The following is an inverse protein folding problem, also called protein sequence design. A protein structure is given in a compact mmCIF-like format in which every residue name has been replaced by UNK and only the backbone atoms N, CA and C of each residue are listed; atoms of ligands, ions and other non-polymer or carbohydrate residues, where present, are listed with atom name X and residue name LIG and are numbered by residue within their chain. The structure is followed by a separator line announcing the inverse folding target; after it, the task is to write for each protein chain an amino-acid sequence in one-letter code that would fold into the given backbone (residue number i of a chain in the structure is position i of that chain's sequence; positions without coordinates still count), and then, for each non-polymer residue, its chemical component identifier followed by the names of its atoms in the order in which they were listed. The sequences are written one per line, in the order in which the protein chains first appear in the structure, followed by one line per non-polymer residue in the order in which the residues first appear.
data_IF_090597505049
#
_entry.id   IF_090597505049
#
_cell.length_a   1.000
_cell.length_b   1.000
_cell.length_c   1.000
_cell.angle_alpha   90.00
_cell.angle_beta   90.00
_cell.angle_gamma   90.00
#
_symmetry.space_group_name_H-M   'P 1'
#
loop_
_entity.id
_entity.type
_entity.pdbx_description
1 polymer ?
#
# COMPACT_ATOMS: atom_id res chain seq x y z
N UNK A 1 26.42 -9.89 -9.88
CA UNK A 1 24.85 -9.05 -8.98
C UNK A 1 24.98 -8.00 -9.79
N UNK A 2 26.27 -7.45 -10.29
CA UNK A 2 26.37 -6.28 -11.11
C UNK A 2 24.83 -6.50 -12.52
N UNK A 3 25.34 -7.53 -13.31
CA UNK A 3 24.36 -8.06 -14.22
C UNK A 3 22.65 -8.21 -14.02
N UNK A 4 22.83 -8.92 -12.68
CA UNK A 4 21.45 -8.96 -12.40
C UNK A 4 21.08 -7.71 -12.01
N UNK A 5 21.21 -6.57 -11.06
CA UNK A 5 21.20 -5.29 -11.01
C UNK A 5 20.77 -4.45 -12.10
N UNK A 6 21.64 -4.51 -12.99
CA UNK A 6 21.26 -4.06 -14.67
C UNK A 6 20.25 -4.61 -15.38
N UNK A 7 19.88 -6.00 -15.04
CA UNK A 7 18.90 -6.58 -16.13
C UNK A 7 17.28 -6.21 -15.02
N UNK A 8 17.38 -5.77 -13.74
CA UNK A 8 16.29 -5.70 -13.27
C UNK A 8 16.18 -3.71 -13.41
N UNK A 9 16.98 -3.15 -13.02
CA UNK A 9 16.57 -2.01 -14.22
C UNK A 9 16.65 -1.66 -15.32
N UNK A 10 16.82 -2.35 -15.91
CA UNK A 10 15.69 -2.53 -17.67
C UNK A 10 14.73 -3.00 -17.37
N UNK A 11 14.14 -4.08 -16.62
CA UNK A 11 12.75 -4.21 -16.82
C UNK A 11 11.62 -3.40 -16.60
N UNK A 12 12.31 -2.73 -14.85
CA UNK A 12 11.71 -1.48 -14.17
C UNK A 12 11.74 -0.24 -15.22
N UNK A 13 12.64 -0.08 -16.01
CA UNK A 13 12.46 1.01 -17.16
C UNK A 13 11.42 0.90 -17.74
N UNK A 14 11.58 -0.49 -18.63
CA UNK A 14 10.39 -0.76 -19.46
C UNK A 14 9.07 -1.33 -19.32
N UNK A 15 8.70 -1.45 -17.78
CA UNK A 15 7.64 -1.36 -16.63
C UNK A 15 7.01 -0.09 -16.78
N UNK A 16 7.96 0.88 -15.96
CA UNK A 16 7.49 2.28 -16.42
C UNK A 16 7.09 2.85 -17.18
N UNK A 17 7.80 2.72 -18.84
CA UNK A 17 7.25 2.66 -19.82
C UNK A 17 5.78 2.58 -20.41
N UNK A 18 5.77 0.87 -19.97
CA UNK A 18 4.39 0.39 -20.51
C UNK A 18 3.25 1.15 -19.80
N UNK A 19 3.54 1.31 -18.50
CA UNK A 19 2.79 2.06 -17.26
C UNK A 19 2.14 2.82 -18.05
N UNK A 20 3.01 3.84 -17.65
CA UNK A 20 2.55 5.23 -18.18
C UNK A 20 2.21 5.41 -19.28
N UNK A 21 2.23 4.62 -20.68
CA UNK A 21 1.68 4.56 -22.29
C UNK A 21 0.59 4.14 -22.08
N UNK A 22 0.51 3.40 -21.01
CA UNK A 22 -1.05 2.39 -20.89
C UNK A 22 -1.85 3.60 -20.13
N UNK A 23 -1.70 4.27 -18.91
CA UNK A 23 -2.15 4.83 -17.80
C UNK A 23 -2.72 6.63 -18.92
N UNK A 24 -1.93 6.77 -20.06
CA UNK A 24 -2.27 7.97 -20.70
C UNK A 24 -3.21 7.66 -21.23
N UNK A 25 -3.11 6.46 -22.32
CA UNK A 25 -4.18 6.16 -23.40
C UNK A 25 -5.67 5.91 -22.52
N UNK A 26 -5.42 5.50 -21.14
CA UNK A 26 -7.07 4.63 -20.51
C UNK A 26 -7.67 6.45 -20.33
N UNK A 27 -6.67 7.13 -19.50
CA UNK A 27 -7.12 8.76 -19.21
C UNK A 27 -7.37 9.20 -20.17
N UNK A 28 -7.07 9.17 -21.58
CA UNK A 28 -7.32 10.04 -22.97
C UNK A 28 -8.59 9.41 -23.76
N UNK A 29 -8.61 7.79 -23.36
CA UNK A 29 -9.58 7.51 -23.86
C UNK A 29 -10.91 7.50 -23.37
N UNK A 30 -10.88 7.90 -22.29
CA UNK A 30 -12.14 8.73 -21.27
C UNK A 30 -13.24 9.64 -21.98
N UNK A 31 -14.23 9.59 -21.83
CA UNK A 31 -15.26 10.00 -22.84
C UNK A 31 -15.20 11.41 -21.98
N UNK A 32 -15.43 12.60 -22.47
CA UNK A 32 -15.24 13.72 -22.35
C UNK A 32 -14.39 14.66 -22.36
N UNK A 33 -13.09 13.74 -22.03
CA UNK A 33 -11.63 14.66 -22.33
C UNK A 33 -11.42 15.24 -20.34
N UNK A 34 -10.61 16.26 -20.66
CA UNK A 34 -9.90 16.74 -19.39
C UNK A 34 -10.74 18.02 -19.12
N UNK A 35 -11.25 18.92 -20.21
CA UNK A 35 -11.40 20.18 -19.55
C UNK A 35 -12.84 19.79 -19.55
N UNK A 36 -13.54 18.96 -19.75
CA UNK A 36 -15.54 18.51 -19.40
C UNK A 36 -15.70 18.96 -18.24
N UNK A 37 -15.11 19.24 -17.39
CA UNK A 37 -15.13 19.69 -15.67
C UNK A 37 -15.68 21.58 -16.01
N UNK A 38 -14.57 22.09 -16.96
CA UNK A 38 -15.04 23.08 -17.29
C UNK A 38 -16.11 23.50 -18.12
N UNK A 39 -16.49 22.73 -18.89
CA UNK A 39 -17.80 22.88 -20.08
C UNK A 39 -18.94 22.69 -19.41
N UNK A 40 -19.18 21.61 -18.46
CA UNK A 40 -20.41 21.80 -17.44
C UNK A 40 -20.37 22.99 -16.47
N UNK A 41 -19.53 23.34 -16.14
CA UNK A 41 -19.61 24.73 -14.72
C UNK A 41 -20.35 25.53 -15.42
N UNK A 42 -20.53 25.59 -16.70
CA UNK A 42 -20.94 26.73 -17.46
C UNK A 42 -20.14 27.84 -16.68
N UNK A 43 -18.86 28.07 -16.39
CA UNK A 43 -18.16 29.06 -16.01
C UNK A 43 -17.46 30.22 -17.39
N UNK A 44 -17.30 29.26 -18.37
CA UNK A 44 -16.36 29.27 -19.47
C UNK A 44 -16.66 29.60 -20.90
N UNK A 45 -16.58 30.40 -21.90
CA UNK A 45 -16.86 29.70 -23.01
C UNK A 45 -16.28 29.14 -24.11
N UNK A 46 -16.77 29.06 -25.07
CA UNK A 46 -16.51 28.19 -25.75
C UNK A 46 -14.83 28.59 -26.40
N UNK A 47 -14.46 29.93 -26.45
CA UNK A 47 -13.42 30.52 -26.78
C UNK A 47 -12.43 30.86 -25.90
N UNK A 48 -12.87 30.70 -24.56
CA UNK A 48 -11.87 30.31 -23.38
C UNK A 48 -11.38 28.87 -23.66
N UNK A 49 -12.07 27.85 -23.50
CA UNK A 49 -12.05 26.44 -23.50
C UNK A 49 -10.88 26.14 -24.92
N UNK A 50 -11.53 26.61 -26.00
CA UNK A 50 -10.31 26.19 -27.09
C UNK A 50 -8.92 26.97 -27.15
N UNK A 51 -9.16 28.16 -25.89
CA UNK A 51 -7.40 29.10 -25.78
C UNK A 51 -7.08 28.12 -24.90
N UNK A 52 -7.55 27.25 -23.58
CA UNK A 52 -6.94 26.29 -22.60
C UNK A 52 -6.49 24.93 -23.66
N UNK A 53 -7.19 24.37 -24.33
CA UNK A 53 -7.27 23.47 -25.20
C UNK A 53 -5.58 23.56 -26.12
N UNK A 54 -5.40 24.89 -26.79
CA UNK A 54 -4.41 24.93 -27.41
C UNK A 54 -3.00 24.90 -26.70
N UNK A 55 -3.22 25.95 -25.04
CA UNK A 55 -2.33 26.03 -24.09
C UNK A 55 -2.02 25.18 -23.70
N UNK A 56 -2.78 24.30 -23.35
CA UNK A 56 -2.16 22.39 -23.02
C UNK A 56 -1.79 21.58 -23.76
N UNK A 57 -2.12 22.22 -25.17
CA UNK A 57 -1.67 21.11 -26.35
C UNK A 57 -2.47 19.82 -26.12
N UNK A 58 -3.96 19.71 -26.12
CA UNK A 58 -4.45 19.08 -26.47
C UNK A 58 -5.07 18.56 -26.73
N UNK A 59 -5.23 19.80 -28.48
CA UNK A 59 -5.17 19.49 -30.07
C UNK A 59 -4.63 19.22 -30.96
N UNK A 60 -3.46 18.47 -29.92
CA UNK A 60 -1.91 17.60 -30.63
C UNK A 60 -2.73 16.03 -30.46
N UNK A 61 -2.02 15.15 -31.81
CA UNK A 61 -1.96 14.13 -31.80
C UNK A 61 -1.75 13.30 -30.55
N UNK A 62 -2.69 12.48 -29.85
CA UNK A 62 -2.35 11.93 -28.62
C UNK A 62 -1.00 11.42 -28.72
N UNK A 63 0.06 10.38 -29.40
CA UNK A 63 1.59 9.81 -29.45
C UNK A 63 2.10 11.65 -29.13
N UNK A 64 2.04 12.50 -29.58
CA UNK A 64 2.60 14.08 -29.56
C UNK A 64 2.59 13.84 -28.31
N UNK A 65 1.32 14.28 -27.63
CA UNK A 65 0.77 14.86 -26.11
C UNK A 65 1.59 13.80 -25.43
N UNK A 66 1.48 12.37 -25.97
CA UNK A 66 2.41 11.52 -24.60
C UNK A 66 3.90 11.77 -24.86
N UNK A 67 4.33 11.82 -25.89
CA UNK A 67 6.12 11.98 -25.93
C UNK A 67 6.03 13.52 -25.37
N UNK A 68 5.53 14.45 -25.51
CA UNK A 68 5.41 16.02 -24.76
C UNK A 68 5.61 15.69 -23.16
N UNK A 69 4.29 15.30 -22.38
CA UNK A 69 4.59 14.82 -21.34
C UNK A 69 5.41 14.02 -20.77
N UNK A 70 5.38 12.83 -20.73
CA UNK A 70 6.82 11.68 -20.68
C UNK A 70 7.92 12.73 -20.67
N UNK A 71 8.32 13.34 -21.95
CA UNK A 71 9.69 14.51 -21.92
C UNK A 71 9.64 15.53 -20.85
N UNK A 72 8.53 15.93 -20.66
CA UNK A 72 8.53 17.07 -19.16
C UNK A 72 8.96 16.14 -18.21
N UNK A 73 8.49 15.14 -17.76
CA UNK A 73 8.28 14.27 -16.64
C UNK A 73 9.64 14.01 -16.10
N UNK A 74 10.45 13.27 -17.25
CA UNK A 74 11.60 13.39 -17.32
C UNK A 74 12.74 14.23 -16.74
N UNK A 75 12.35 15.68 -16.94
CA UNK A 75 13.31 16.51 -16.59
C UNK A 75 12.54 17.42 -15.42
N UNK A 76 11.81 16.74 -14.46
CA UNK A 76 11.11 16.72 -13.25
C UNK A 76 9.61 17.32 -12.99
N UNK A 77 9.24 17.93 -14.47
CA UNK A 77 8.56 18.68 -14.64
C UNK A 77 6.77 17.60 -14.89
N UNK A 78 6.05 17.08 -13.90
CA UNK A 78 5.65 16.10 -13.56
C UNK A 78 3.74 16.96 -13.94
N UNK A 79 4.16 18.49 -14.11
CA UNK A 79 3.11 19.34 -14.63
C UNK A 79 2.33 20.26 -13.19
N UNK A 80 1.58 20.27 -13.48
CA UNK A 80 0.50 21.27 -12.81
C UNK A 80 -1.25 20.52 -12.68
N UNK A 81 -1.84 20.70 -11.25
CA UNK A 81 -2.86 19.89 -10.92
C UNK A 81 -4.12 20.87 -12.41
N UNK A 82 -4.92 20.22 -12.14
CA UNK A 82 -5.78 21.15 -13.28
C UNK A 82 -7.13 21.55 -12.18
N UNK A 83 -7.18 21.34 -11.15
CA UNK A 83 -8.11 21.93 -10.24
C UNK A 83 -7.99 22.61 -9.35
N UNK A 84 -6.44 22.81 -8.91
CA UNK A 84 -6.00 23.98 -7.90
C UNK A 84 -4.46 24.72 -8.37
N UNK A 85 -4.09 24.07 -9.66
CA UNK A 85 -2.90 24.63 -9.89
C UNK A 85 -1.57 24.72 -9.29
N UNK A 86 -2.06 23.85 -8.07
CA UNK A 86 -0.60 23.28 -7.19
C UNK A 86 0.34 22.71 -8.33
N UNK A 87 1.73 22.21 -7.97
CA UNK A 87 2.55 22.00 -8.64
C UNK A 87 2.67 20.09 -7.98
N UNK A 88 2.07 18.56 -9.32
CA UNK A 88 2.10 17.54 -9.00
C UNK A 88 2.35 17.25 -8.00
N UNK A 89 3.70 17.05 -8.09
CA UNK A 89 4.96 16.72 -6.94
C UNK A 89 4.58 17.44 -5.70
N UNK A 90 3.96 18.53 -5.30
CA UNK A 90 3.52 19.39 -3.99
C UNK A 90 2.44 18.45 -3.23
N UNK A 91 1.44 18.49 -4.25
CA UNK A 91 0.11 17.39 -3.82
C UNK A 91 0.50 16.02 -3.67
N UNK A 92 1.35 15.38 -4.51
CA UNK A 92 1.40 14.45 -4.05
C UNK A 92 2.41 14.11 -2.39
N UNK A 93 3.52 14.99 -2.21
CA UNK A 93 4.19 14.84 -0.87
C UNK A 93 2.84 15.39 0.23
N UNK A 94 1.88 16.08 -0.01
CA UNK A 94 0.94 16.60 1.26
C UNK A 94 0.75 15.24 1.41
N UNK A 95 0.44 14.17 0.29
CA UNK A 95 -0.55 13.40 1.04
C UNK A 95 -0.27 12.31 1.38
N UNK A 96 1.16 11.72 1.17
CA UNK A 96 2.14 10.51 0.80
C UNK A 96 2.30 10.31 2.59
N UNK A 97 2.62 11.49 3.50
CA UNK A 97 2.76 11.75 4.58
C UNK A 97 1.53 10.56 5.97
N UNK A 98 0.23 11.12 5.36
CA UNK A 98 -1.09 10.63 5.73
C UNK A 98 -1.30 8.93 5.53
N UNK A 99 -0.57 8.27 4.44
CA UNK A 99 -0.79 6.99 3.52
C UNK A 99 -0.10 6.44 4.66
N UNK A 100 1.58 6.93 4.75
CA UNK A 100 2.46 6.43 5.76
C UNK A 100 2.51 6.07 7.00
N UNK A 101 1.28 7.00 7.57
CA UNK A 101 1.35 6.79 8.68
C UNK A 101 0.20 5.75 8.93
N UNK A 102 -0.83 5.43 7.84
CA UNK A 102 -1.63 4.75 7.92
C UNK A 102 -1.45 2.93 7.86
N UNK A 103 -0.76 3.05 6.72
CA UNK A 103 -0.62 1.67 6.07
C UNK A 103 0.88 0.98 7.22
N UNK A 104 2.17 1.94 7.98
CA UNK A 104 2.90 1.21 8.40
C UNK A 104 2.19 1.14 9.93
N UNK A 105 1.30 1.54 10.45
CA UNK A 105 0.59 1.64 11.50
C UNK A 105 -0.44 0.58 11.48
N UNK A 106 -1.19 -0.16 10.70
CA UNK A 106 -1.62 -1.39 10.30
C UNK A 106 -0.79 -2.62 9.92
N UNK A 107 0.19 -1.63 9.27
CA UNK A 107 1.25 -3.07 9.22
C UNK A 107 2.28 -3.38 10.43
N UNK A 108 2.17 -3.22 10.90
CA UNK A 108 2.96 -3.15 12.79
C UNK A 108 2.15 -3.54 13.29
N UNK A 109 0.31 -3.25 13.24
CA UNK A 109 -0.26 -4.24 14.40
C UNK A 109 -0.54 -5.06 13.77
N UNK A 110 -0.59 -5.55 12.56
CA UNK A 110 -1.09 -7.03 11.32
C UNK A 110 0.62 -7.73 11.70
N UNK A 111 1.80 -7.27 12.07
CA UNK A 111 2.93 -8.05 11.86
C UNK A 111 2.71 -8.74 13.22
N UNK A 112 2.81 -8.03 14.42
CA UNK A 112 2.34 -8.01 15.70
C UNK A 112 1.94 -8.73 16.21
N UNK A 113 0.50 -8.70 15.79
CA UNK A 113 -0.94 -9.72 16.17
C UNK A 113 -0.59 -10.98 15.32
N UNK A 114 -0.38 -11.06 14.06
CA UNK A 114 0.06 -11.98 13.05
C UNK A 114 0.65 -12.94 13.70
N UNK A 115 2.07 -12.27 14.19
CA UNK A 115 2.99 -13.26 14.44
C UNK A 115 2.74 -13.88 15.95
N UNK A 116 2.22 -13.21 16.73
CA UNK A 116 1.53 -13.71 18.14
C UNK A 116 0.87 -14.99 17.95
N UNK A 117 -0.36 -14.65 17.10
CA UNK A 117 -1.30 -15.58 16.71
C UNK A 117 -0.95 -17.08 15.84
N UNK A 118 0.39 -16.82 14.92
CA UNK A 118 0.83 -17.94 14.41
C UNK A 118 1.53 -18.54 15.52
N UNK A 119 2.54 -17.98 16.07
CA UNK A 119 3.34 -18.74 17.16
C UNK A 119 2.11 -19.77 18.12
N UNK A 120 1.50 -19.01 18.71
CA UNK A 120 0.37 -19.67 19.39
C UNK A 120 -0.28 -20.68 18.85
N UNK A 121 -1.28 -20.66 17.79
CA UNK A 121 -1.30 -21.68 17.00
C UNK A 121 -0.33 -22.70 16.74
N UNK A 122 0.90 -22.88 16.44
CA UNK A 122 1.69 -23.57 16.05
C UNK A 122 1.87 -24.12 17.40
N UNK A 123 2.14 -23.91 18.71
CA UNK A 123 2.43 -24.39 19.46
C UNK A 123 1.31 -25.44 20.32
N UNK A 124 -0.11 -24.82 20.35
CA UNK A 124 -1.10 -25.63 20.54
C UNK A 124 -1.78 -25.54 19.42
N UNK A 125 -1.34 -26.64 18.57
CA UNK A 125 -1.86 -27.27 17.19
C UNK A 125 -2.79 -28.34 17.89
N UNK A 126 -4.00 -27.83 17.01
CA UNK A 126 -5.31 -28.64 16.73
C UNK A 126 -6.38 -28.34 18.15
N UNK A 127 -6.03 -27.48 18.56
CA UNK A 127 -6.41 -26.54 20.09
C UNK A 127 -7.74 -26.08 19.27
N UNK A 128 -8.43 -25.84 20.12
CA UNK A 128 -9.63 -24.64 19.76
C UNK A 128 -8.76 -23.30 19.61
N UNK A 129 -7.98 -22.58 20.30
CA UNK A 129 -7.35 -21.81 19.91
C UNK A 129 -6.95 -21.82 18.30
N UNK A 130 -6.29 -22.80 18.21
CA UNK A 130 -6.09 -22.69 16.52
C UNK A 130 -6.79 -23.00 15.71
N UNK A 131 -8.32 -23.53 16.26
CA UNK A 131 -9.65 -23.88 15.24
C UNK A 131 -9.99 -22.56 15.18
N UNK A 132 -9.99 -21.62 16.49
CA UNK A 132 -10.80 -20.10 16.20
C UNK A 132 -9.95 -19.11 15.47
N UNK A 133 -8.35 -19.09 15.60
CA UNK A 133 -7.38 -18.50 14.80
C UNK A 133 -7.84 -18.76 13.05
N UNK A 134 -7.57 -20.05 12.32
CA UNK A 134 -7.54 -20.52 11.65
C UNK A 134 -9.14 -20.38 11.07
N UNK A 135 -10.42 -20.11 11.67
CA UNK A 135 -11.53 -19.76 11.15
C UNK A 135 -11.88 -18.58 10.95
N UNK A 136 -11.48 -17.81 11.92
CA UNK A 136 -11.37 -16.32 12.37
C UNK A 136 -10.31 -15.48 10.90
N UNK A 137 -9.40 -16.53 10.59
CA UNK A 137 -8.33 -15.65 9.94
C UNK A 137 -9.17 -16.01 7.99
N UNK A 138 -9.80 -16.88 8.27
CA UNK A 138 -10.94 -17.37 6.74
C UNK A 138 -11.71 -16.12 6.88
N UNK A 139 -12.47 -16.09 7.93
CA UNK A 139 -13.96 -15.11 7.95
C UNK A 139 -13.02 -13.50 7.72
N UNK A 140 -12.09 -13.24 7.97
CA UNK A 140 -11.61 -12.03 7.69
C UNK A 140 -10.96 -11.44 6.15
N UNK A 141 -10.49 -12.83 5.73
CA UNK A 141 -9.64 -12.71 3.91
C UNK A 141 -10.93 -12.89 3.30
N UNK A 142 -12.68 -13.04 3.77
CA UNK A 142 -13.63 -13.44 3.13
C UNK A 142 -14.60 -11.91 3.39
N UNK A 143 -14.62 -10.98 4.01
CA UNK A 143 -14.99 -9.98 4.38
C UNK A 143 -14.51 -8.77 3.57
N UNK A 144 -15.36 -8.32 2.47
CA UNK A 144 -14.59 -7.20 1.83
C UNK A 144 -14.27 -5.42 2.62
N UNK A 145 -13.40 -5.13 2.78
CA UNK A 145 -12.90 -4.44 3.53
C UNK A 145 -13.54 -3.49 3.40
N UNK A 146 -14.04 -2.29 2.29
CA UNK A 146 -15.05 -1.77 2.73
C UNK A 146 -16.40 -1.68 3.35
N UNK A 147 -16.78 -2.86 3.36
CA UNK A 147 -17.74 -3.57 3.99
C UNK A 147 -17.56 -3.55 5.39
N UNK A 148 -16.55 -4.04 5.89
CA UNK A 148 -15.99 -4.01 7.28
C UNK A 148 -15.43 -2.68 7.92
N UNK A 149 -15.18 -1.43 6.94
CA UNK A 149 -14.78 -0.25 7.71
C UNK A 149 -16.28 0.44 7.96
N UNK A 150 -16.99 0.39 6.73
CA UNK A 150 -18.67 0.83 6.98
C UNK A 150 -19.07 0.54 7.99
N UNK A 151 -19.26 -0.89 8.75
CA UNK A 151 -19.40 -1.88 9.92
C UNK A 151 -18.76 -0.69 11.18
N UNK A 152 -17.24 -0.85 11.14
CA UNK A 152 -16.45 0.13 12.04
C UNK A 152 -17.36 1.02 12.55
N UNK A 153 -16.81 1.64 11.82
CA UNK A 153 -17.92 3.04 11.52
C UNK A 153 -19.00 3.17 12.33
N UNK A 154 -20.40 2.47 11.68
CA UNK A 154 -21.32 2.74 12.41
C UNK A 154 -21.50 2.32 13.85
N UNK A 155 -21.03 0.89 14.02
CA UNK A 155 -20.73 0.35 15.27
C UNK A 155 -19.95 1.77 16.47
N UNK A 156 -18.85 1.44 16.06
CA UNK A 156 -17.33 2.49 16.52
C UNK A 156 -17.99 4.20 16.88
N UNK A 157 -18.14 4.40 15.69
CA UNK A 157 -18.36 5.91 15.69
C UNK A 157 -19.82 6.37 15.70
N UNK A 158 -20.75 5.77 15.43
CA UNK A 158 -22.20 6.16 15.31
C UNK A 158 -22.88 5.63 16.46
N UNK A 159 -23.09 4.27 16.94
CA UNK A 159 -23.55 3.83 17.56
C UNK A 159 -22.97 4.19 19.22
N UNK A 160 -22.17 3.67 19.26
CA UNK A 160 -21.31 3.76 20.57
C UNK A 160 -19.97 4.90 20.98
N UNK A 161 -20.17 6.06 19.81
CA UNK A 161 -19.49 7.15 20.39
C UNK A 161 -17.89 7.29 20.96
N UNK A 162 -17.41 6.03 20.45
CA UNK A 162 -15.70 5.63 20.63
C UNK A 162 -14.97 5.74 20.05
N UNK A 163 -15.38 5.61 18.83
CA UNK A 163 -13.58 6.33 17.42
C UNK A 163 -14.37 7.70 16.48
N UNK A 164 -13.42 8.16 16.18
CA UNK A 164 -14.19 9.35 14.83
C UNK A 164 -14.40 8.33 13.98
N UNK A 165 -15.52 8.83 13.13
CA UNK A 165 -16.20 8.79 11.79
C UNK A 165 -14.75 8.60 10.48
N UNK A 166 -14.15 9.24 11.01
CA UNK A 166 -13.59 9.55 9.25
C UNK A 166 -12.09 10.59 9.48
N UNK A 167 -11.43 11.26 8.59
CA UNK A 167 -10.37 12.36 8.43
C UNK A 167 -9.44 11.49 9.64
N UNK A 168 -8.16 12.62 9.69
CA UNK A 168 -7.03 12.79 9.78
C UNK A 168 -7.26 13.03 11.34
N UNK A 169 -7.59 13.85 11.44
CA UNK A 169 -7.74 14.91 13.16
C UNK A 169 -8.79 15.54 12.93
N UNK A 170 -9.27 15.71 14.33
CA UNK A 170 -10.10 17.01 14.66
C UNK A 170 -9.91 18.30 14.20
N UNK A 171 -10.99 19.03 13.35
CA UNK A 171 -10.71 20.58 13.08
C UNK A 171 -10.39 21.33 14.35
N UNK A 172 -9.02 21.89 14.46
CA UNK A 172 -8.52 22.85 15.43
C UNK A 172 -7.87 22.13 16.42
N UNK A 173 -7.59 20.73 16.74
CA UNK A 173 -7.10 20.09 17.66
C UNK A 173 -6.04 19.76 17.20
N UNK A 174 -5.14 19.15 15.97
CA UNK A 174 -4.35 19.02 15.73
C UNK A 174 -3.01 18.27 17.06
N UNK A 175 -3.69 17.42 17.89
CA UNK A 175 -2.67 17.13 19.01
C UNK A 175 -1.81 15.75 18.66
N UNK A 176 -1.23 15.43 18.80
CA UNK A 176 -0.75 13.74 18.51
C UNK A 176 -1.60 12.51 18.99
N UNK A 177 -2.39 12.75 20.36
CA UNK A 177 -3.48 12.31 20.98
C UNK A 177 -4.71 11.82 20.14
N UNK A 178 -5.17 13.19 19.35
CA UNK A 178 -5.99 13.26 18.71
C UNK A 178 -5.96 12.20 16.96
N UNK A 179 -4.78 12.74 16.53
CA UNK A 179 -4.67 11.48 15.51
C UNK A 179 -4.32 10.20 15.43
N UNK A 180 -3.88 9.81 16.73
CA UNK A 180 -3.89 8.01 17.33
C UNK A 180 -5.46 7.98 17.15
N UNK A 181 -6.56 8.88 18.35
CA UNK A 181 -8.21 8.15 17.95
C UNK A 181 -8.17 8.24 16.64
N UNK A 182 -7.71 9.38 15.74
CA UNK A 182 -8.35 8.93 14.39
C UNK A 182 -7.57 7.96 13.85
N UNK A 183 -6.45 7.17 14.27
CA UNK A 183 -5.61 6.23 13.30
C UNK A 183 -6.40 4.70 13.78
N UNK A 184 -6.85 4.78 15.10
CA UNK A 184 -7.39 3.08 15.31
C UNK A 184 -8.18 2.70 14.62
N UNK A 185 -9.93 3.14 13.85
CA UNK A 185 -10.42 2.31 13.32
C UNK A 185 -10.01 2.11 12.16
N UNK A 186 -9.46 2.96 11.01
CA UNK A 186 -8.51 2.44 9.37
C UNK A 186 -7.90 1.58 9.93
N UNK A 187 -6.86 2.00 10.45
CA UNK A 187 -5.62 0.92 11.03
C UNK A 187 -6.03 -0.45 11.19
N UNK A 188 -6.79 -0.38 12.32
CA UNK A 188 -7.50 -2.05 12.89
C UNK A 188 -8.56 -2.60 11.78
N UNK A 189 -8.90 -1.79 10.64
CA UNK A 189 -9.79 -2.53 9.02
C UNK A 189 -9.05 -2.98 8.19
N UNK A 190 -7.62 -2.74 8.43
CA UNK A 190 -6.28 -2.86 7.44
C UNK A 190 -5.79 -3.94 8.25
N UNK A 191 -5.63 -3.92 9.44
CA UNK A 191 -4.71 -4.79 9.82
C UNK A 191 -5.52 -6.22 10.07
N UNK A 192 -6.90 -6.16 10.42
CA UNK A 192 -7.55 -7.41 10.15
C UNK A 192 -6.81 -8.42 9.60
N UNK A 193 -6.87 -7.93 7.54
CA UNK A 193 -6.82 -8.83 6.57
C UNK A 193 -5.42 -9.38 6.37
N UNK A 194 -4.63 -8.11 7.07
CA UNK A 194 -2.92 -8.44 7.31
C UNK A 194 -2.79 -9.53 8.24
N UNK A 195 -3.26 -9.43 9.33
CA UNK A 195 -3.19 -9.93 10.27
C UNK A 195 -3.29 -11.94 10.12
N UNK A 196 -4.56 -11.75 9.35
CA UNK A 196 -4.76 -13.33 8.88
C UNK A 196 -3.52 -13.67 8.01
N UNK A 197 -2.77 -13.22 7.41
CA UNK A 197 -2.13 -13.84 6.26
C UNK A 197 -0.88 -13.77 7.04
N UNK A 198 -0.54 -12.63 8.20
CA UNK A 198 0.91 -12.84 8.44
C UNK A 198 1.04 -14.78 9.77
N UNK A 199 0.04 -14.00 10.42
CA UNK A 199 -0.35 -15.39 11.17
C UNK A 199 -0.65 -16.69 10.53
N UNK A 200 -0.91 -17.07 9.55
CA UNK A 200 -0.73 -18.19 8.93
C UNK A 200 1.17 -18.32 8.53
N UNK A 201 1.11 -17.29 7.87
CA UNK A 201 3.07 -17.63 7.40
C UNK A 201 3.71 -17.91 8.89
N UNK A 202 3.36 -17.23 9.69
CA UNK A 202 4.27 -17.22 11.62
C UNK A 202 3.55 -18.99 11.53
N UNK A 203 2.57 -19.52 11.96
CA UNK A 203 2.43 -20.76 12.14
C UNK A 203 2.92 -21.66 11.14
N UNK A 204 2.66 -22.05 10.16
CA UNK A 204 3.20 -22.50 9.02
C UNK A 204 4.54 -22.78 9.25
N UNK A 205 5.88 -21.89 9.15
CA UNK A 205 7.06 -21.53 9.85
C UNK A 205 7.47 -22.42 11.02
N UNK A 206 6.80 -21.67 12.25
CA UNK A 206 6.70 -22.35 13.69
C UNK A 206 6.68 -23.92 13.35
N UNK A 207 5.63 -24.27 12.57
CA UNK A 207 5.51 -25.75 12.54
C UNK A 207 6.65 -26.53 11.63
N UNK A 208 7.26 -26.29 10.64
CA UNK A 208 8.13 -26.36 10.12
C UNK A 208 9.61 -26.21 10.97
N UNK A 209 9.99 -25.23 11.63
CA UNK A 209 11.00 -25.18 12.80
C UNK A 209 10.80 -26.46 13.26
N UNK A 210 9.86 -26.06 14.16
CA UNK A 210 9.78 -27.07 15.41
C UNK A 210 9.77 -28.59 15.34
N UNK A 211 9.47 -28.91 14.13
CA UNK A 211 10.31 -30.79 13.97
C UNK A 211 11.60 -30.56 13.18
N UNK A 212 12.52 -29.69 13.14
CA UNK A 212 13.68 -30.18 13.04
C UNK A 212 14.55 -30.72 13.68
N UNK A 213 15.62 -31.50 13.71
CA UNK A 213 16.68 -32.33 14.47
C UNK A 213 17.53 -31.42 15.28
N UNK A 214 17.96 -30.35 14.91
CA UNK A 214 18.44 -28.97 15.75
C UNK A 214 17.24 -28.97 17.09
N UNK A 215 16.40 -29.32 16.65
CA UNK A 215 15.42 -28.58 17.80
C UNK A 215 15.30 -30.31 18.64
N UNK A 216 15.35 -31.36 18.13
CA UNK A 216 15.00 -32.93 19.21
C UNK A 216 16.75 -32.35 20.31
N UNK A 217 17.56 -32.34 19.24
CA UNK A 217 18.69 -32.56 19.75
C UNK A 217 18.86 -31.22 21.23
N UNK A 218 18.44 -30.28 20.71
CA UNK A 218 18.00 -29.23 21.91
C UNK A 218 17.38 -29.94 22.97
N UNK A 219 16.09 -30.99 23.38
CA UNK A 219 15.24 -31.13 24.02
C UNK A 219 16.21 -32.45 24.44
N UNK A 220 16.90 -33.18 23.71
CA UNK A 220 17.53 -34.22 24.45
C UNK A 220 19.15 -33.62 25.08
N UNK A 221 19.45 -33.08 25.26
CA UNK A 221 20.60 -32.12 25.77
C UNK A 221 19.86 -31.18 27.64
N UNK A 222 18.41 -31.82 27.52
CA UNK A 222 17.42 -31.04 29.05
C UNK A 222 17.49 -29.72 28.70
N UNK A 223 17.62 -28.78 27.43
CA UNK A 223 17.30 -27.82 27.22
C UNK A 223 15.86 -27.40 28.02
N UNK A 224 15.56 -25.94 28.51
CA UNK A 224 13.98 -25.76 29.06
C UNK A 224 13.39 -24.99 27.55
N UNK A 225 12.17 -26.07 27.52
CA UNK A 225 11.44 -25.49 26.17
C UNK A 225 11.61 -24.11 26.15
N UNK A 226 11.06 -23.38 26.92
CA UNK A 226 11.04 -22.10 26.98
C UNK A 226 12.28 -21.15 26.16
N UNK A 227 13.46 -21.65 26.44
CA UNK A 227 14.39 -21.48 25.37
C UNK A 227 14.54 -21.86 24.55
N UNK A 228 14.16 -23.49 23.86
CA UNK A 228 14.11 -24.05 22.88
C UNK A 228 13.04 -23.46 22.05
N UNK A 229 12.09 -22.69 22.25
CA UNK A 229 10.88 -22.27 21.33
C UNK A 229 11.61 -20.40 21.58
N UNK A 230 12.10 -19.98 22.39
CA UNK A 230 12.43 -18.49 22.09
C UNK A 230 13.73 -17.93 21.18
N UNK A 231 14.63 -19.00 21.32
CA UNK A 231 15.71 -18.81 21.09
C UNK A 231 15.95 -19.73 19.61
N UNK A 232 16.12 -20.73 19.80
CA UNK A 232 15.85 -21.65 18.75
C UNK A 232 14.70 -21.70 17.71
N UNK A 233 14.05 -21.77 17.91
CA UNK A 233 12.38 -22.24 17.43
C UNK A 233 12.23 -20.91 16.30
N UNK A 234 11.65 -19.78 17.62
CA UNK A 234 11.52 -18.57 17.34
C UNK A 234 12.08 -17.78 16.17
N UNK A 235 13.24 -17.47 16.85
CA UNK A 235 14.34 -16.62 15.60
C UNK A 235 14.65 -17.38 13.94
N UNK A 236 14.13 -18.78 13.90
CA UNK A 236 14.72 -19.15 12.71
C UNK A 236 13.60 -18.99 11.83
N UNK A 237 12.32 -19.28 12.60
CA UNK A 237 11.14 -19.34 11.98
C UNK A 237 10.75 -17.94 11.63
N UNK A 238 11.49 -17.05 12.07
CA UNK A 238 11.26 -15.17 11.40
C UNK A 238 11.84 -15.31 10.56
N UNK A 239 13.12 -15.81 10.21
CA UNK A 239 13.51 -15.88 8.86
C UNK A 239 12.86 -15.69 7.78
N UNK A 240 11.97 -16.43 7.67
CA UNK A 240 11.18 -16.59 6.12
C UNK A 240 9.90 -15.29 6.12
N UNK A 241 9.63 -14.70 7.56
CA UNK A 241 8.89 -13.45 7.75
C UNK A 241 9.23 -12.66 7.18
N UNK A 242 11.07 -12.71 7.59
CA UNK A 242 11.50 -10.97 6.74
C UNK A 242 11.67 -10.86 5.68
N UNK A 243 11.54 -12.22 4.80
CA UNK A 243 11.82 -11.96 3.44
C UNK A 243 10.17 -11.97 2.87
N UNK A 244 8.63 -11.89 3.98
CA UNK A 244 7.90 -11.72 3.11
C UNK A 244 7.72 -10.32 3.66
N UNK A 245 8.45 -9.46 4.82
CA UNK A 245 7.99 -8.11 5.20
C UNK A 245 8.75 -7.56 4.07
N UNK A 246 9.81 -7.88 3.14
CA UNK A 246 10.81 -7.33 1.91
C UNK A 246 9.65 -7.10 1.15
N UNK A 247 8.64 -8.13 0.70
CA UNK A 247 7.97 -7.93 -0.56
C UNK A 247 7.00 -7.60 0.12
N UNK A 248 6.83 -7.35 0.77
CA UNK A 248 5.46 -6.16 1.27
C UNK A 248 5.29 -4.92 1.35
N UNK A 249 6.51 -4.34 1.41
CA UNK A 249 7.33 -2.83 1.21
C UNK A 249 6.40 -2.26 0.53
N UNK A 250 6.61 -2.53 -0.75
CA UNK A 250 5.52 -2.05 -2.13
C UNK A 250 4.56 -1.79 -1.88
N UNK A 251 3.41 -2.51 -1.44
CA UNK A 251 2.06 -2.25 -1.06
C UNK A 251 1.84 -1.18 0.41
N UNK A 252 2.84 -1.35 0.46
CA UNK A 252 2.87 -0.29 1.76
C UNK A 252 2.78 1.51 1.20
N UNK A 253 3.24 1.93 0.72
CA UNK A 253 3.58 2.75 -0.32
C UNK A 253 3.13 2.99 -1.70
N UNK A 254 2.04 1.99 -2.04
CA UNK A 254 0.89 1.94 -2.54
C UNK A 254 -0.45 2.37 -2.24
N UNK A 255 -0.46 2.62 -0.46
CA UNK A 255 -1.74 3.01 -0.55
C UNK A 255 -3.11 2.05 -0.26
N UNK A 256 -4.34 2.77 0.86
CA UNK A 256 -5.04 1.86 1.15
C UNK A 256 -6.31 2.53 0.80
N UNK A 257 -6.71 2.59 -0.98
CA UNK A 257 -7.40 3.34 -1.08
C UNK A 257 -8.86 3.41 -0.91
N UNK A 258 -9.35 1.99 -0.66
CA UNK A 258 -10.90 1.67 0.40
C UNK A 258 -10.71 2.23 1.13
N UNK A 259 -9.79 2.03 2.55
CA UNK A 259 -9.87 2.60 3.65
C UNK A 259 -9.91 3.92 3.52
N UNK A 260 -8.80 4.86 2.76
CA UNK A 260 -8.58 5.79 3.20
C UNK A 260 -9.71 6.80 2.52
N UNK A 261 -10.43 5.70 1.35
CA UNK A 261 -11.78 6.97 1.15
C UNK A 261 -13.15 6.08 2.02
N UNK A 262 -13.15 5.37 2.63
CA UNK A 262 -14.17 4.76 3.34
C UNK A 262 -14.29 5.67 5.06
N UNK A 263 -12.42 5.99 5.18
CA UNK A 263 -12.30 6.34 6.79
C UNK A 263 -12.22 8.45 5.94
N UNK A 264 -12.65 8.77 5.03
CA UNK A 264 -12.14 9.94 4.55
C UNK A 264 -10.65 10.09 4.81
N UNK A 265 -9.37 9.62 4.99
CA UNK A 265 -8.34 9.68 5.30
C UNK A 265 -7.74 10.47 4.27
N UNK A 266 -6.92 11.65 4.28
CA UNK A 266 -6.38 12.46 3.37
C UNK A 266 -4.84 11.84 2.64
N UNK A 267 -4.95 10.51 2.06
CA UNK A 267 -3.89 10.05 1.92
C UNK A 267 -4.06 9.48 0.44
N UNK A 268 -2.76 8.81 -0.28
CA UNK A 268 -2.40 9.01 -2.16
C UNK A 268 -3.49 8.20 -3.03
N UNK A 269 -4.11 7.07 -2.17
CA UNK A 269 -5.35 6.85 -2.86
C UNK A 269 -6.86 6.88 -2.82
N UNK A 270 -7.15 8.05 -1.72
CA UNK A 270 -7.83 8.74 -2.14
C UNK A 270 -7.88 10.17 -3.13
N UNK A 271 -6.43 10.85 -2.73
CA UNK A 271 -6.28 11.74 -4.04
C UNK A 271 -6.30 11.17 -5.43
N UNK A 272 -6.04 10.23 -5.68
CA UNK A 272 -6.26 8.96 -6.44
C UNK A 272 -7.66 8.93 -7.44
N UNK A 273 -8.85 8.97 -6.18
CA UNK A 273 -9.78 8.73 -6.63
C UNK A 273 -10.50 10.24 -6.90
N UNK A 274 -10.36 11.10 -5.77
CA UNK A 274 -10.91 12.28 -5.91
C UNK A 274 -10.25 12.88 -7.63
N UNK A 275 -8.95 12.59 -8.00
CA UNK A 275 -8.14 13.19 -9.03
C UNK A 275 -9.22 12.48 -10.56
N UNK A 276 -9.43 11.40 -9.70
CA UNK A 276 -9.80 10.83 -11.26
C UNK A 276 -11.76 11.02 -11.29
N UNK A 277 -12.19 11.77 -10.28
CA UNK A 277 -13.84 11.99 -10.22
C UNK A 277 -13.72 13.41 -11.13
N UNK A 278 -12.42 14.66 -10.63
CA UNK A 278 -12.42 15.92 -10.90
C UNK A 278 -11.58 15.86 -12.47
N UNK A 279 -11.41 14.69 -12.86
CA UNK A 279 -10.71 14.45 -14.27
C UNK A 279 -8.97 15.33 -14.23
N UNK A 280 -8.51 15.49 -12.78
CA UNK A 280 -7.17 15.79 -12.91
C UNK A 280 -6.23 15.04 -13.33
N UNK A 281 -5.88 15.27 -14.67
CA UNK A 281 -5.22 13.94 -15.20
C UNK A 281 -3.53 14.19 -15.00
N UNK A 282 -2.89 15.28 -14.80
CA UNK A 282 -1.68 15.23 -14.15
C UNK A 282 -1.54 14.53 -13.11
N UNK A 283 -2.24 15.19 -12.01
CA UNK A 283 -2.46 14.82 -10.99
C UNK A 283 -2.48 12.87 -10.70
N UNK A 284 -3.80 12.21 -11.38
CA UNK A 284 -3.91 11.12 -11.83
C UNK A 284 -2.58 10.21 -12.08
N UNK A 285 -2.02 10.84 -13.33
CA UNK A 285 -0.59 10.36 -13.81
C UNK A 285 0.57 10.31 -12.75
N UNK A 286 0.89 11.91 -12.21
CA UNK A 286 1.50 11.70 -11.38
C UNK A 286 1.97 10.68 -10.38
N UNK A 287 0.45 10.64 -9.51
CA UNK A 287 0.06 9.12 -8.55
C UNK A 287 0.60 7.51 -9.53
N UNK A 288 -0.31 7.86 -10.26
CA UNK A 288 0.26 6.66 -11.18
C UNK A 288 1.69 6.31 -11.44
N UNK A 289 2.78 7.44 -11.72
CA UNK A 289 3.94 7.14 -12.06
C UNK A 289 4.66 7.12 -11.07
N UNK A 290 4.54 7.92 -9.51
CA UNK A 290 5.44 7.90 -8.69
C UNK A 290 4.79 6.56 -7.67
N UNK A 291 3.72 5.52 -7.63
CA UNK A 291 3.66 4.38 -7.02
C UNK A 291 4.29 3.62 -7.94
N UNK A 292 4.26 3.60 -8.94
CA UNK A 292 4.97 2.77 -9.77
C UNK A 292 6.29 2.47 -9.81
N UNK A 293 7.05 4.02 -9.77
CA UNK A 293 8.10 3.73 -9.21
C UNK A 293 8.29 3.67 -7.90
N UNK A 294 7.72 3.56 -6.86
CA UNK A 294 8.23 3.18 -5.28
C UNK A 294 7.89 1.68 -5.30
N UNK A 295 6.77 1.21 -5.62
CA UNK A 295 6.89 -0.56 -6.35
C UNK A 295 7.99 -0.88 -6.97
N UNK A 296 8.34 -0.15 -7.55
CA UNK A 296 9.87 -0.77 -8.62
C UNK A 296 10.96 -1.00 -7.87
N UNK A 297 11.09 0.67 -7.01
CA UNK A 297 12.17 0.30 -5.88
C UNK A 297 12.12 -0.49 -4.71
N UNK A 298 10.90 -0.92 -3.79
CA UNK A 298 10.67 -1.87 -3.49
C UNK A 298 10.93 -2.99 -3.52
N UNK A 299 10.45 -3.40 -4.90
CA UNK A 299 10.86 -4.71 -5.50
C UNK A 299 12.48 -5.23 -5.58
N UNK A 300 13.31 -3.67 -6.05
CA UNK A 300 14.41 -3.83 -6.12
C UNK A 300 15.37 -4.16 -4.97
N UNK A 301 15.05 -3.62 -3.93
CA UNK A 301 15.12 -3.54 -2.77
C UNK A 301 14.93 -4.59 -2.13
N UNK A 302 13.79 -5.38 -2.38
CA UNK A 302 13.55 -6.72 -1.62
C UNK A 302 14.54 -7.94 -3.11
N UNK A 303 14.67 -7.51 -3.47
CA UNK A 303 15.12 -9.08 -4.67
C UNK A 303 16.58 -8.84 -4.03
N UNK A 304 17.11 -7.11 -3.82
CA UNK A 304 18.66 -7.51 -3.04
C UNK A 304 19.25 -7.79 -1.94
N UNK A 305 17.88 -7.69 -1.09
CA UNK A 305 17.75 -8.10 0.41
C UNK A 305 17.99 -9.90 0.83
N UNK A 306 17.07 -10.11 -0.61
CA UNK A 306 17.02 -11.51 -0.67
C UNK A 306 18.18 -12.29 -1.18
N UNK A 307 18.73 -11.85 -2.01
CA UNK A 307 20.06 -11.61 -2.66
C UNK A 307 21.03 -12.35 -1.81
N UNK A 308 21.08 -11.55 -0.35
CA UNK A 308 22.20 -10.97 0.72
C UNK A 308 21.87 -12.04 1.89
N UNK A 309 20.94 -12.33 1.74
CA UNK A 309 20.02 -13.25 3.09
C UNK A 309 20.47 -14.85 2.57
N UNK A 310 20.25 -14.53 1.88
CA UNK A 310 20.40 -16.13 0.81
C UNK A 310 21.17 -16.47 0.13
N UNK A 311 22.82 -16.71 0.12
CA UNK A 311 23.67 -16.48 -0.98
C UNK A 311 23.48 -17.52 -1.87
N UNK A 312 22.50 -18.73 -1.28
CA UNK A 312 22.23 -20.20 -2.47
C UNK A 312 21.97 -19.69 -3.61
N UNK A 313 20.95 -19.03 -3.49
CA UNK A 313 20.15 -18.28 -4.81
C UNK A 313 21.28 -17.64 -5.76
N UNK A 314 22.02 -18.89 -6.50
CA UNK A 314 22.92 -18.43 -7.52
C UNK A 314 22.39 -17.32 -8.50
N UNK A 315 22.04 -16.62 -8.56
CA UNK A 315 21.77 -15.74 -9.58
C UNK A 315 22.60 -15.72 -11.09
N UNK A 316 21.45 -16.57 -11.58
CA UNK A 316 21.89 -17.40 -13.44
C UNK A 316 21.93 -16.23 -14.12
#
# INVERSE_FOLDING_TARGET
MARYVANRLAQAIMLLVIVSAIGFAILHMAPGGPLSQFAVSGQMTQEDLDRITRQLGLDRPLPIQYLDWFGRMLKGDWGRSYRDGEAVLSVISSHLGATLELMATATIIAVLLGCWIGVLGALRRYSLFDSLATVGAMIALSIPTFWFGLVTIYVFSVKLGWLPSGNRETIGDGSFLDLLHHLIAPSLVLALVETAMWGRFMRSSMLEVINQDYIRTARAKGMPEWRILTVHALRNALLPMITVAGLQLPTLLGGALVAETVFTWPGMGRLFLDSIGYRDYPVVMGILMFSATIVLIGSLIADILYAVVDPRIRVG
#
